data_IF_155926105803
#
_entry.id   IF_155926105803
#
_cell.length_a   1.000
_cell.length_b   1.000
_cell.length_c   1.000
_cell.angle_alpha   90.00
_cell.angle_beta   90.00
_cell.angle_gamma   90.00
#
_symmetry.space_group_name_H-M   'P 1'
#
loop_
_entity.id
_entity.type
_entity.pdbx_description
1 polymer ?
#
# COMPACT_ATOMS: atom_id res chain seq x y z
N UNK A 1 -2.44 5.46 43.94
CA UNK A 1 -1.04 5.42 42.53
C UNK A 1 -1.74 5.42 41.82
N UNK A 2 -1.82 6.27 40.78
CA UNK A 2 -2.41 6.29 39.49
C UNK A 2 -1.34 5.79 38.62
N UNK A 3 -1.91 4.72 37.69
CA UNK A 3 -1.63 3.60 37.12
C UNK A 3 -1.24 4.90 35.86
N UNK A 4 0.59 5.11 35.49
CA UNK A 4 0.68 5.54 34.28
C UNK A 4 0.08 5.00 33.16
N UNK A 5 -1.22 4.96 32.85
CA UNK A 5 -0.92 4.12 31.31
C UNK A 5 -0.10 4.95 30.64
N UNK A 6 1.21 4.03 30.03
CA UNK A 6 1.72 3.97 28.74
C UNK A 6 0.78 4.20 27.65
N UNK A 7 0.76 5.21 27.40
CA UNK A 7 0.35 5.86 25.92
C UNK A 7 0.63 4.85 25.55
N UNK A 8 0.41 4.09 24.81
CA UNK A 8 1.02 3.20 23.57
C UNK A 8 1.58 4.02 22.29
N UNK A 9 2.44 4.07 22.21
CA UNK A 9 3.40 4.67 21.62
C UNK A 9 2.77 4.63 20.10
N UNK A 10 2.41 5.51 19.94
CA UNK A 10 1.69 5.74 18.08
C UNK A 10 3.66 6.17 17.09
N UNK A 11 3.39 5.57 16.11
CA UNK A 11 4.71 5.59 15.29
C UNK A 11 3.99 6.51 13.94
N UNK A 12 4.72 7.06 13.36
CA UNK A 12 4.21 7.69 11.84
C UNK A 12 4.44 6.72 10.58
N UNK A 13 3.65 6.47 9.77
CA UNK A 13 3.50 6.03 8.50
C UNK A 13 4.11 6.78 7.73
N UNK A 14 5.42 6.95 6.88
CA UNK A 14 5.66 7.84 5.91
C UNK A 14 6.16 6.86 4.75
N UNK A 15 5.99 6.66 3.74
CA UNK A 15 6.58 5.93 2.89
C UNK A 15 5.70 5.90 1.54
N UNK A 16 7.11 5.88 0.73
CA UNK A 16 7.21 6.65 -0.82
C UNK A 16 7.39 4.96 -1.55
N UNK A 17 6.27 4.94 -2.52
CA UNK A 17 6.58 4.11 -3.52
C UNK A 17 6.84 4.79 -4.77
N UNK A 18 7.84 4.47 -5.20
CA UNK A 18 8.34 5.23 -6.74
C UNK A 18 7.57 4.43 -7.82
N UNK A 19 7.56 5.50 -9.19
CA UNK A 19 7.23 4.89 -10.10
C UNK A 19 8.23 4.43 -10.64
N UNK A 20 8.29 2.94 -10.88
CA UNK A 20 9.02 2.45 -11.37
C UNK A 20 8.53 1.75 -12.73
N UNK A 21 9.44 0.77 -14.06
CA UNK A 21 9.40 0.12 -14.79
C UNK A 21 10.20 -0.89 -14.63
N UNK A 22 8.79 -1.62 -14.25
CA UNK A 22 9.02 -3.37 -14.40
C UNK A 22 8.32 -3.94 -15.37
N UNK A 23 9.38 -5.27 -15.61
CA UNK A 23 8.59 -6.45 -16.27
C UNK A 23 8.01 -7.32 -15.51
N UNK A 24 6.85 -7.95 -15.91
CA UNK A 24 5.39 -8.56 -15.47
C UNK A 24 5.45 -9.95 -16.29
N UNK A 25 5.24 -11.21 -15.47
CA UNK A 25 4.54 -12.14 -16.44
C UNK A 25 3.14 -12.22 -16.25
N UNK A 26 2.26 -12.76 -16.99
CA UNK A 26 0.81 -12.45 -17.14
C UNK A 26 0.25 -12.94 -15.61
N UNK A 27 -0.65 -12.00 -15.03
CA UNK A 27 -1.29 -12.70 -13.73
C UNK A 27 -0.38 -12.24 -12.45
N UNK A 28 1.15 -11.78 -12.81
CA UNK A 28 1.64 -11.68 -11.48
C UNK A 28 1.32 -10.56 -10.49
N UNK A 29 1.88 -10.55 -9.59
CA UNK A 29 1.89 -9.68 -8.29
C UNK A 29 3.01 -9.11 -7.89
N UNK A 30 3.70 -8.41 -7.60
CA UNK A 30 4.68 -7.95 -7.32
C UNK A 30 4.82 -6.80 -5.76
N UNK A 31 5.23 -7.21 -5.00
CA UNK A 31 5.71 -6.18 -3.64
C UNK A 31 6.00 -4.76 -3.58
N UNK A 32 4.80 -3.96 -3.52
CA UNK A 32 5.88 -2.85 -3.47
C UNK A 32 6.12 -1.97 -1.94
N UNK A 33 4.85 -2.04 -1.47
CA UNK A 33 5.07 -2.16 0.19
C UNK A 33 4.45 -3.08 0.82
N UNK A 34 5.15 -3.60 1.89
CA UNK A 34 4.39 -4.70 3.07
C UNK A 34 4.96 -3.87 4.48
N UNK A 35 3.89 -3.95 5.54
CA UNK A 35 3.94 -3.47 6.69
C UNK A 35 3.18 -4.80 7.57
N UNK A 36 3.66 -5.70 8.13
CA UNK A 36 2.77 -6.30 8.81
C UNK A 36 3.32 -6.76 10.37
N UNK A 37 2.80 -7.16 11.13
CA UNK A 37 2.41 -7.18 13.00
C UNK A 37 2.15 -6.07 13.74
N UNK A 38 1.32 -4.81 12.76
CA UNK A 38 0.74 -3.94 12.79
C UNK A 38 -0.37 -3.76 13.22
N UNK A 39 -0.91 -2.10 13.93
CA UNK A 39 -2.34 -1.67 13.93
C UNK A 39 -1.94 -0.50 13.48
N UNK A 40 -3.37 -0.34 12.78
CA UNK A 40 -3.20 1.51 12.48
C UNK A 40 -3.90 1.76 11.33
N UNK A 41 -3.86 2.94 10.99
CA UNK A 41 -4.28 3.39 9.38
C UNK A 41 -3.15 4.22 8.64
N UNK A 42 -3.61 4.35 7.69
CA UNK A 42 -2.99 4.97 6.30
C UNK A 42 -3.99 5.50 5.43
N UNK A 43 -3.29 6.60 4.99
CA UNK A 43 -4.19 6.93 3.80
C UNK A 43 -3.03 7.10 2.52
N UNK A 44 -3.62 6.59 1.42
CA UNK A 44 -2.24 5.88 0.65
C UNK A 44 -3.42 7.21 -0.68
N UNK A 45 -2.10 8.04 -1.07
CA UNK A 45 -2.47 8.42 -2.65
C UNK A 45 -1.61 8.20 -3.17
N UNK A 46 -2.62 7.67 -4.60
CA UNK A 46 -1.72 6.73 -5.74
C UNK A 46 -1.88 8.20 -7.09
N UNK A 47 -0.61 8.32 -7.57
CA UNK A 47 -1.00 9.29 -8.36
C UNK A 47 -1.40 9.56 -10.25
N UNK A 48 -1.25 8.12 -10.16
CA UNK A 48 -2.16 7.70 -11.87
C UNK A 48 -1.38 8.20 -12.92
N UNK A 49 0.31 8.31 -12.59
CA UNK A 49 1.37 8.63 -13.62
C UNK A 49 1.71 6.57 -13.95
N UNK A 50 1.04 5.60 -13.76
CA UNK A 50 1.73 4.64 -14.71
C UNK A 50 0.60 4.24 -15.87
N UNK A 51 1.37 2.61 -16.35
CA UNK A 51 0.44 2.24 -17.76
C UNK A 51 -0.69 1.63 -17.52
N UNK A 52 -1.99 1.67 -18.06
CA UNK A 52 -3.30 0.73 -17.82
C UNK A 52 -2.91 -0.74 -18.02
N UNK A 53 -1.65 -1.23 -18.00
CA UNK A 53 -1.75 -2.64 -18.08
C UNK A 53 -1.25 -2.89 -16.99
N UNK A 54 -1.05 -2.20 -16.21
CA UNK A 54 -0.87 -2.37 -14.55
C UNK A 54 -1.88 -2.04 -13.51
N UNK A 55 -2.08 -2.77 -12.68
CA UNK A 55 -2.89 -2.37 -11.75
C UNK A 55 -2.48 -2.04 -10.15
N UNK A 56 -2.58 -1.47 -9.05
CA UNK A 56 -2.48 -1.27 -7.71
C UNK A 56 -3.22 -2.02 -7.24
N UNK A 57 -2.90 -2.67 -6.67
CA UNK A 57 -3.75 -3.91 -5.44
C UNK A 57 -3.27 -3.35 -4.47
N UNK A 58 -4.47 -3.53 -3.27
CA UNK A 58 -4.10 -2.78 -1.62
C UNK A 58 -4.90 -4.01 -0.74
N UNK A 59 -3.87 -4.38 0.01
CA UNK A 59 -4.53 -5.51 0.75
C UNK A 59 -4.32 -5.12 2.27
N UNK A 60 -5.86 -5.35 2.85
CA UNK A 60 -5.59 -5.01 4.73
C UNK A 60 -6.14 -6.55 4.98
N UNK A 61 -5.09 -6.86 5.94
CA UNK A 61 -4.63 -8.01 6.86
C UNK A 61 -5.31 -9.03 5.75
N UNK A 62 -4.07 -9.24 5.06
CA UNK A 62 -3.68 -10.23 4.13
C UNK A 62 -4.96 -10.39 2.86
N UNK A 63 -6.06 -9.38 2.65
CA UNK A 63 -7.28 -9.60 1.90
C UNK A 63 -7.17 -8.85 1.03
N UNK A 64 -7.55 -8.78 -0.48
CA UNK A 64 -7.70 -8.32 -1.38
C UNK A 64 -8.79 -6.71 -0.82
N UNK A 65 -8.85 -5.40 -0.72
CA UNK A 65 -9.55 -4.78 -0.20
C UNK A 65 -9.90 -3.60 -1.31
N UNK A 66 -9.15 -3.53 -2.44
CA UNK A 66 -9.22 -2.30 -3.28
C UNK A 66 -8.21 -2.48 -4.66
N UNK A 67 -8.57 -2.43 -5.84
CA UNK A 67 -8.03 -1.95 -6.92
C UNK A 67 -7.94 -0.96 -7.76
N UNK A 68 -6.38 -0.67 -7.91
CA UNK A 68 -6.62 0.88 -8.71
C UNK A 68 -5.93 0.56 -9.96
N UNK A 69 -6.74 0.79 -11.19
CA UNK A 69 -5.43 0.94 -12.48
C UNK A 69 -4.45 2.03 -12.43
N UNK A 70 -3.31 1.44 -12.54
CA UNK A 70 -2.29 2.34 -12.48
C UNK A 70 -2.39 3.94 -12.83
N UNK A 71 -3.52 4.29 -14.42
CA UNK A 71 -2.90 5.34 -14.94
C UNK A 71 -4.23 6.19 -14.41
N UNK A 72 -4.55 6.21 -13.15
CA UNK A 72 -6.23 7.05 -12.62
C UNK A 72 -5.86 7.27 -11.08
N UNK A 73 -5.90 8.49 -10.90
CA UNK A 73 -5.47 9.17 -9.44
C UNK A 73 -6.47 9.02 -8.59
N UNK A 74 -6.14 8.29 -7.31
CA UNK A 74 -7.17 8.06 -6.53
C UNK A 74 -6.10 8.12 -4.79
N UNK A 75 -7.73 8.10 -4.03
CA UNK A 75 -7.35 8.41 -2.37
C UNK A 75 -8.30 7.57 -2.00
N UNK A 76 -7.11 6.67 -0.93
CA UNK A 76 -7.38 5.57 -0.02
C UNK A 76 -7.43 5.54 1.60
N UNK A 77 -8.43 5.17 2.10
CA UNK A 77 -8.37 5.87 3.54
C UNK A 77 -8.52 3.92 4.18
N UNK A 78 -7.30 3.76 4.82
CA UNK A 78 -7.24 1.97 5.56
C UNK A 78 -7.13 2.08 6.86
N UNK A 79 -7.74 1.56 7.57
CA UNK A 79 -7.42 0.51 8.75
C UNK A 79 -7.33 -0.51 8.85
N UNK A 80 -5.92 -1.30 9.69
CA UNK A 80 -5.60 -2.57 9.52
C UNK A 80 -5.09 -3.03 10.95
N UNK A 81 -5.27 -3.88 11.15
CA UNK A 81 -5.30 -4.64 12.29
C UNK A 81 -3.84 -5.80 12.58
N UNK A 82 -3.54 -6.21 11.32
CA UNK A 82 -2.24 -6.88 11.12
C UNK A 82 -1.21 -6.68 9.91
N UNK A 83 -2.04 -6.36 8.81
CA UNK A 83 -1.10 -6.26 7.98
C UNK A 83 -1.75 -5.07 7.16
N UNK A 84 -0.74 -4.20 5.80
CA UNK A 84 -1.17 -3.47 4.80
C UNK A 84 0.06 -3.67 4.24
N UNK A 85 -0.39 -4.01 2.92
CA UNK A 85 0.34 -4.34 1.49
C UNK A 85 0.00 -3.42 0.36
N UNK A 86 0.43 -3.24 -0.66
CA UNK A 86 0.85 -2.80 -1.78
C UNK A 86 0.99 -3.48 -2.30
N UNK A 87 0.49 -3.80 -4.19
CA UNK A 87 1.66 -4.62 -4.50
C UNK A 87 0.66 -3.95 -6.69
N UNK A 88 1.67 -4.34 -7.14
CA UNK A 88 0.89 -3.56 -8.28
C UNK A 88 0.57 -5.37 -8.99
N UNK A 89 -0.23 -5.35 -9.97
CA UNK A 89 -0.54 -6.54 -10.62
C UNK A 89 -0.83 -6.15 -12.16
N UNK A 90 -0.26 -7.13 -12.87
CA UNK A 90 -0.41 -7.09 -14.75
C UNK A 90 -1.36 -8.23 -14.87
N UNK A 91 -2.50 -8.29 -15.83
CA UNK A 91 -3.01 -9.58 -16.07
C UNK A 91 -2.29 -10.15 -17.62
N UNK A 92 -1.68 -9.10 -18.36
CA UNK A 92 -0.72 -9.52 -19.20
C UNK A 92 0.38 -9.36 -19.09
N UNK A 93 1.08 -10.43 -19.39
CA UNK A 93 2.80 -10.42 -19.43
C UNK A 93 3.54 -8.79 -20.30
N UNK A 94 4.37 -8.08 -19.73
CA UNK A 94 4.97 -6.52 -20.23
C UNK A 94 5.73 -6.68 -19.11
N UNK A 95 6.29 -4.87 -20.04
CA UNK A 95 7.22 -4.02 -19.35
C UNK A 95 6.30 -2.68 -18.88
N UNK A 96 5.64 -2.46 -17.73
CA UNK A 96 4.69 -1.46 -17.47
C UNK A 96 5.68 -0.27 -16.29
N UNK A 97 5.31 0.96 -16.33
CA UNK A 97 5.71 1.89 -15.32
C UNK A 97 4.34 1.77 -14.16
N UNK A 98 4.75 1.09 -12.94
CA UNK A 98 3.62 0.97 -12.11
C UNK A 98 3.58 2.99 -11.51
N UNK A 99 2.70 3.39 -11.05
CA UNK A 99 2.45 4.13 -10.68
C UNK A 99 2.85 4.88 -8.98
N UNK A 100 3.38 5.92 -8.99
CA UNK A 100 4.06 6.25 -7.41
C UNK A 100 2.96 6.11 -6.72
N UNK A 101 3.25 6.20 -5.43
CA UNK A 101 2.08 6.00 -4.10
C UNK A 101 2.61 6.79 -2.83
N UNK A 102 1.89 7.49 -2.37
CA UNK A 102 2.73 8.15 -0.83
C UNK A 102 1.71 7.60 0.17
N UNK A 103 2.11 6.88 0.81
CA UNK A 103 1.19 6.14 2.25
C UNK A 103 1.66 6.47 3.62
N UNK A 104 0.27 7.58 3.71
CA UNK A 104 0.85 8.24 5.47
C UNK A 104 0.13 8.00 6.70
N UNK A 105 0.34 7.54 7.61
CA UNK A 105 -0.65 7.72 8.59
C UNK A 105 0.15 7.52 10.05
N UNK A 106 -0.35 6.39 10.74
CA UNK A 106 0.18 5.93 12.08
C UNK A 106 -0.18 4.62 12.55
N UNK A 107 0.66 4.13 13.18
CA UNK A 107 0.38 2.34 13.68
C UNK A 107 0.61 2.31 15.27
N UNK A 108 -0.16 1.33 15.53
CA UNK A 108 0.37 1.35 17.10
C UNK A 108 1.80 0.76 17.29
N UNK A 109 3.01 1.31 18.16
CA UNK A 109 3.61 0.66 18.61
C UNK A 109 3.46 -1.06 19.86
N UNK A 110 3.66 -2.09 19.54
CA UNK A 110 3.38 -3.22 20.40
C UNK A 110 3.92 -2.73 22.33
#
# INVERSE_FOLDING_TARGET
MPSRLLAKATERISQTISRLSESYTAGEEKTQLSLTGIHGFAIIVHMGDGDAGVTTRIYVDGTLWESCPANVFAKFYVTFTSSLSIRGYAASAGTYYRSASYVNGFRRVA
#
